data_IF_967868684601
#
_entry.id   IF_967868684601
#
_cell.length_a   1.000
_cell.length_b   1.000
_cell.length_c   1.000
_cell.angle_alpha   90.00
_cell.angle_beta   90.00
_cell.angle_gamma   90.00
#
_symmetry.space_group_name_H-M   'P 1'
#
loop_
_entity.id
_entity.type
_entity.pdbx_description
1 polymer ?
#
# COMPACT_ATOMS: atom_id res chain seq x y z
N UNK A 1 7.21 -10.82 6.40
CA UNK A 1 5.82 -9.67 5.94
C UNK A 1 5.83 -10.50 4.99
N UNK A 2 3.69 -10.27 4.78
CA UNK A 2 3.23 -10.86 3.72
C UNK A 2 2.92 -9.12 3.65
N UNK A 3 2.39 -8.61 2.30
CA UNK A 3 0.97 -7.94 2.11
C UNK A 3 0.28 -8.38 0.81
N UNK A 4 -1.24 -8.33 1.04
CA UNK A 4 -2.33 -8.87 0.46
C UNK A 4 -3.03 -7.19 0.23
N UNK A 5 -3.75 -7.08 -0.76
CA UNK A 5 -4.69 -5.86 -0.84
C UNK A 5 -5.44 -6.33 -1.93
N UNK A 6 -6.79 -5.34 -1.90
CA UNK A 6 -8.02 -5.52 -2.61
C UNK A 6 -8.22 -4.68 -3.47
N UNK A 7 -7.01 -3.65 -4.00
CA UNK A 7 -6.89 -3.19 -4.92
C UNK A 7 -6.59 -3.61 -6.41
N UNK A 8 -7.07 -3.52 -6.94
CA UNK A 8 -6.87 -4.27 -8.19
C UNK A 8 -5.59 -3.11 -9.35
N UNK A 9 -4.97 -3.58 -9.70
CA UNK A 9 -3.78 -3.40 -10.77
C UNK A 9 -2.63 -2.73 -10.68
N UNK A 10 -1.72 -2.25 -11.26
CA UNK A 10 -0.91 -1.75 -11.42
C UNK A 10 -0.83 -0.31 -10.08
N UNK A 11 -1.52 0.05 -9.53
CA UNK A 11 -1.72 0.80 -8.43
C UNK A 11 -0.96 0.18 -6.72
N UNK A 12 -2.08 -0.90 -7.02
CA UNK A 12 -1.37 -1.36 -5.63
C UNK A 12 0.01 -2.39 -5.53
N UNK A 13 0.43 -2.79 -6.72
CA UNK A 13 1.67 -3.24 -6.84
C UNK A 13 2.86 -2.43 -6.74
N UNK A 14 2.49 -1.00 -6.91
CA UNK A 14 3.61 0.18 -6.65
C UNK A 14 3.28 0.89 -4.87
N UNK A 15 1.89 0.25 -4.69
CA UNK A 15 2.02 1.00 -3.19
C UNK A 15 2.30 0.00 -2.40
N UNK A 16 2.29 -1.52 -2.60
CA UNK A 16 3.04 -2.65 -1.48
C UNK A 16 4.33 -2.21 -1.86
N UNK A 17 5.15 -2.11 -3.08
CA UNK A 17 6.74 -2.12 -2.99
C UNK A 17 6.82 -0.72 -2.30
N UNK A 18 6.10 0.50 -2.52
CA UNK A 18 6.47 0.97 -1.33
C UNK A 18 6.72 1.15 -0.02
N UNK A 19 6.00 0.42 0.42
CA UNK A 19 5.47 -0.17 2.03
C UNK A 19 6.80 -1.00 2.09
N UNK A 20 7.01 -2.14 1.35
CA UNK A 20 8.09 -3.18 1.52
C UNK A 20 9.38 -2.20 1.50
N UNK A 21 9.77 -1.57 0.70
CA UNK A 21 10.65 -0.64 0.57
C UNK A 21 10.74 0.63 1.94
N UNK A 22 9.98 1.03 1.96
CA UNK A 22 10.09 2.13 3.63
C UNK A 22 10.31 1.14 4.52
N UNK A 23 9.67 0.19 4.78
CA UNK A 23 9.36 -0.82 5.78
C UNK A 23 11.43 -1.45 5.99
N UNK A 24 11.46 -1.55 4.89
CA UNK A 24 13.12 -2.57 5.10
C UNK A 24 14.44 -1.39 5.21
N UNK A 25 13.92 -0.25 4.42
CA UNK A 25 15.25 1.03 4.62
C UNK A 25 14.96 1.64 6.57
N UNK A 26 16.31 2.84 6.50
CA UNK A 26 16.53 3.18 7.64
C UNK A 26 16.97 2.40 8.84
N UNK A 27 17.32 3.14 10.02
CA UNK A 27 18.46 2.29 11.19
C UNK A 27 17.45 2.15 12.04
N UNK A 28 15.86 1.53 11.67
CA UNK A 28 15.38 0.39 12.04
C UNK A 28 14.60 -0.28 11.27
N UNK A 29 15.23 -0.90 9.94
CA UNK A 29 14.62 -1.54 8.67
C UNK A 29 14.73 -2.78 9.61
N UNK A 30 13.04 -3.31 8.58
CA UNK A 30 12.40 -4.58 9.19
C UNK A 30 13.09 -5.51 7.81
N UNK A 31 13.29 -6.83 8.18
CA UNK A 31 13.36 -7.80 7.47
C UNK A 31 12.28 -8.12 6.95
N UNK A 32 12.08 -7.68 5.64
CA UNK A 32 10.59 -7.70 5.20
C UNK A 32 11.16 -8.79 3.80
N UNK A 33 9.86 -9.73 3.75
CA UNK A 33 10.04 -10.88 2.19
C UNK A 33 9.08 -10.11 1.58
N UNK A 34 9.29 -9.73 0.33
CA UNK A 34 8.33 -9.08 -0.38
C UNK A 34 7.38 -9.87 -1.03
N UNK A 35 5.77 -9.81 -1.20
CA UNK A 35 4.71 -10.06 -1.84
C UNK A 35 5.02 -11.30 -2.63
N UNK A 36 5.33 -10.80 -3.71
CA UNK A 36 6.00 -11.92 -4.88
C UNK A 36 6.77 -13.36 -4.12
N UNK A 37 8.03 -13.44 -3.67
CA UNK A 37 8.77 -14.31 -2.93
C UNK A 37 7.97 -14.73 -2.11
N UNK A 38 6.71 -14.18 -0.85
CA UNK A 38 6.03 -14.89 0.10
C UNK A 38 5.05 -15.98 -0.79
N UNK A 39 4.28 -15.04 -1.56
CA UNK A 39 3.51 -16.18 -2.58
C UNK A 39 3.79 -17.33 -2.90
N UNK A 40 5.04 -16.76 -3.85
CA UNK A 40 6.14 -17.97 -4.42
C UNK A 40 6.02 -19.13 -3.86
N UNK A 41 7.17 -19.17 -2.24
CA UNK A 41 6.96 -19.62 -1.32
C UNK A 41 6.35 -20.34 -0.57
N UNK A 42 5.11 -20.22 -0.35
CA UNK A 42 4.14 -20.51 0.10
C UNK A 42 2.86 -21.61 -0.67
N UNK A 43 3.41 -21.62 -2.00
CA UNK A 43 2.36 -22.21 -3.07
C UNK A 43 2.02 -23.70 -2.34
N UNK A 44 0.76 -24.05 -2.82
CA UNK A 44 -0.52 -23.15 -3.41
C UNK A 44 -1.17 -22.40 -2.21
N UNK A 45 -0.93 -22.34 -1.06
CA UNK A 45 -2.17 -21.32 -0.35
C UNK A 45 -2.34 -20.28 -0.03
N UNK A 46 -1.63 -19.50 -0.99
CA UNK A 46 -1.56 -18.22 -0.98
C UNK A 46 -2.15 -17.27 -2.11
N UNK A 47 -1.70 -18.03 -3.13
CA UNK A 47 -2.56 -18.15 -4.06
C UNK A 47 -3.78 -17.19 -4.38
N UNK A 48 -4.19 -16.24 -5.28
CA UNK A 48 -5.33 -15.76 -5.44
C UNK A 48 -6.83 -16.45 -5.21
N UNK A 49 -6.85 -17.61 -5.69
CA UNK A 49 -8.08 -18.78 -5.24
C UNK A 49 -7.97 -19.17 -3.91
N UNK A 50 -6.64 -19.65 -3.24
CA UNK A 50 -6.73 -20.07 -1.98
C UNK A 50 -6.57 -19.31 -0.75
N UNK A 51 -5.89 -18.37 -0.73
CA UNK A 51 -5.77 -17.71 0.10
C UNK A 51 -6.86 -16.76 0.82
N UNK A 52 -6.75 -16.55 2.03
CA UNK A 52 -8.08 -16.13 2.84
C UNK A 52 -8.49 -14.75 2.10
N UNK A 53 -9.67 -14.28 2.32
CA UNK A 53 -10.09 -13.10 1.69
C UNK A 53 -9.92 -12.20 2.80
N UNK A 54 -9.88 -12.25 3.71
CA UNK A 54 -9.68 -11.25 5.07
C UNK A 54 -8.57 -11.96 5.84
N UNK A 55 -8.15 -11.18 7.06
CA UNK A 55 -7.39 -11.90 8.20
C UNK A 55 -7.67 -12.75 9.18
N UNK A 56 -9.08 -12.87 9.14
CA UNK A 56 -9.60 -14.06 9.97
C UNK A 56 -9.80 -15.22 8.87
N UNK A 57 -9.72 -15.26 8.32
CA UNK A 57 -9.27 -16.73 7.60
C UNK A 57 -7.98 -17.27 7.59
N UNK A 58 -6.92 -16.28 8.16
CA UNK A 58 -6.07 -16.79 8.75
C UNK A 58 -5.66 -18.22 9.69
N UNK A 59 -6.30 -18.06 10.73
CA UNK A 59 -6.43 -19.22 11.66
C UNK A 59 -6.84 -20.34 10.94
N UNK A 60 -7.38 -20.55 10.02
CA UNK A 60 -8.21 -21.48 9.52
C UNK A 60 -7.28 -22.05 8.41
N UNK A 61 -6.44 -21.22 7.69
CA UNK A 61 -5.72 -21.71 6.56
C UNK A 61 -3.90 -21.83 7.61
N UNK A 62 -3.89 -21.79 8.45
CA UNK A 62 -2.51 -22.31 9.24
C UNK A 62 -3.00 -23.44 10.19
N UNK A 63 -3.87 -23.81 10.19
CA UNK A 63 -4.79 -25.14 10.89
C UNK A 63 -4.52 -26.42 9.71
N UNK A 64 -4.24 -25.98 8.58
CA UNK A 64 -4.04 -26.90 6.94
C UNK A 64 -2.35 -27.77 7.57
N UNK A 65 -2.05 -28.85 7.11
CA UNK A 65 -1.27 -29.54 7.20
C UNK A 65 0.20 -29.35 6.40
N UNK A 66 0.97 -28.37 7.21
CA UNK A 66 2.22 -28.40 6.75
C UNK A 66 2.33 -26.47 6.45
N UNK A 67 1.14 -26.20 6.33
CA UNK A 67 1.48 -24.45 6.48
C UNK A 67 2.32 -23.61 7.31
N UNK A 68 1.61 -23.77 8.49
CA UNK A 68 2.40 -23.45 9.86
C UNK A 68 3.71 -23.41 9.78
N UNK A 69 4.20 -24.86 9.88
CA UNK A 69 5.52 -25.77 9.66
C UNK A 69 6.36 -24.54 8.89
N UNK A 70 5.96 -24.35 7.38
CA UNK A 70 6.62 -23.80 6.07
C UNK A 70 6.83 -22.16 6.36
N UNK A 71 5.85 -22.01 7.00
CA UNK A 71 6.02 -20.45 7.18
C UNK A 71 7.49 -20.37 8.86
N UNK A 72 6.72 -20.97 9.46
CA UNK A 72 8.13 -21.35 10.99
C UNK A 72 9.36 -21.39 9.90
N UNK A 73 9.66 -22.08 9.08
CA UNK A 73 10.64 -22.59 8.52
C UNK A 73 11.16 -21.31 8.23
N UNK A 74 10.97 -20.32 7.70
CA UNK A 74 11.01 -19.10 7.06
C UNK A 74 11.51 -18.02 7.70
N UNK A 75 11.10 -18.17 9.13
CA UNK A 75 11.74 -17.24 10.07
C UNK A 75 10.43 -16.08 10.07
N UNK A 76 9.03 -16.47 9.33
CA UNK A 76 8.28 -15.30 9.65
C UNK A 76 7.11 -15.41 10.62
N UNK A 77 7.30 -13.94 11.73
CA UNK A 77 6.63 -13.56 12.76
C UNK A 77 5.18 -12.76 12.40
N UNK A 78 5.45 -12.12 11.89
CA UNK A 78 4.47 -11.32 11.36
C UNK A 78 4.02 -11.35 9.72
N UNK A 79 2.27 -10.79 9.81
CA UNK A 79 1.71 -11.42 8.13
C UNK A 79 1.19 -9.35 8.56
N UNK A 80 1.42 -8.70 7.71
CA UNK A 80 0.89 -7.62 7.03
C UNK A 80 0.13 -7.53 6.25
N UNK A 81 -1.51 -7.13 6.45
CA UNK A 81 -2.56 -7.24 5.16
C UNK A 81 -2.49 -5.94 5.37
N UNK A 82 -2.40 -5.17 3.98
CA UNK A 82 -2.89 -3.73 3.11
C UNK A 82 -4.45 -4.08 2.84
N UNK A 83 -4.78 -2.63 3.03
CA UNK A 83 -6.07 -2.48 2.72
C UNK A 83 -6.44 -1.11 2.63
N UNK A 84 -7.19 -0.66 1.24
CA UNK A 84 -7.12 1.01 1.27
C UNK A 84 -7.31 1.00 -0.47
N UNK A 85 -7.13 2.69 -0.44
CA UNK A 85 -7.66 3.30 -1.69
C UNK A 85 -7.36 4.79 -1.83
N UNK A 86 -7.68 5.10 -2.90
CA UNK A 86 -7.18 6.19 -2.99
C UNK A 86 -8.15 7.30 -4.21
N UNK A 87 -9.24 8.13 -3.74
CA UNK A 87 -9.74 8.29 -4.41
C UNK A 87 -10.11 10.29 -5.00
N UNK A 88 -10.59 10.25 -5.94
CA UNK A 88 -10.31 11.81 -6.21
C UNK A 88 -12.23 12.48 -5.29
N UNK A 89 -11.79 13.60 -4.33
CA UNK A 89 -13.10 13.54 -3.51
C UNK A 89 -13.58 14.73 -3.57
N UNK A 90 -12.76 15.85 -4.90
CA UNK A 90 -13.19 17.56 -5.13
C UNK A 90 -12.24 17.30 -6.57
N UNK A 91 -12.94 18.52 -7.54
CA UNK A 91 -11.85 19.17 -8.56
C UNK A 91 -12.57 20.04 -9.46
N UNK A 92 -12.40 20.68 -9.92
CA UNK A 92 -12.87 21.90 -10.93
C UNK A 92 -11.74 22.61 -11.38
N UNK A 93 -12.06 23.59 -12.38
CA UNK A 93 -11.51 24.62 -13.20
C UNK A 93 -12.00 24.71 -14.37
N UNK A 94 -11.43 25.41 -15.37
CA UNK A 94 -11.83 25.30 -17.02
C UNK A 94 -10.37 25.75 -17.81
N UNK A 95 -9.95 24.65 -18.96
CA UNK A 95 -9.02 24.72 -19.54
C UNK A 95 -9.30 24.81 -21.21
N UNK A 96 -8.53 25.87 -21.67
CA UNK A 96 -8.97 26.00 -23.52
C UNK A 96 -7.79 25.34 -23.70
N UNK A 97 -8.02 24.76 -24.72
CA UNK A 97 -6.88 24.58 -25.98
C UNK A 97 -7.57 24.92 -27.70
N UNK A 98 -6.12 25.39 -28.13
CA UNK A 98 -6.63 26.24 -29.18
C UNK A 98 -4.92 25.32 -30.26
N UNK A 99 -5.32 25.15 -31.25
CA UNK A 99 -4.39 24.66 -32.23
C UNK A 99 -4.63 25.54 -33.55
N UNK A 100 -3.19 25.75 -34.16
CA UNK A 100 -3.80 26.82 -35.61
C UNK A 100 -2.31 26.56 -36.27
N UNK A 101 -2.47 27.20 -37.40
CA UNK A 101 -1.22 26.65 -38.40
C UNK A 101 0.31 27.32 -37.81
N UNK A 102 0.37 28.12 -36.78
CA UNK A 102 1.56 28.40 -35.64
C UNK A 102 1.93 27.72 -34.63
N UNK A 103 0.95 26.56 -34.32
CA UNK A 103 1.13 26.15 -33.01
C UNK A 103 -0.26 25.78 -33.05
N UNK A 104 0.48 24.83 -31.71
CA UNK A 104 -0.90 25.17 -30.25
C UNK A 104 -0.38 25.29 -28.90
N UNK A 105 -1.77 25.63 -27.83
CA UNK A 105 -1.62 26.33 -26.57
C UNK A 105 -2.74 26.11 -25.86
N UNK A 106 -2.38 26.20 -24.55
CA UNK A 106 -3.65 25.96 -23.49
C UNK A 106 -3.91 26.84 -22.95
N UNK A 107 -5.03 27.63 -22.43
CA UNK A 107 -5.12 28.61 -21.23
C UNK A 107 -5.71 28.19 -20.56
N UNK A 108 -5.62 28.08 -19.07
CA UNK A 108 -6.78 27.73 -18.15
C UNK A 108 -6.01 27.38 -16.62
N UNK A 109 -7.04 26.81 -15.54
CA UNK A 109 -6.31 26.23 -14.30
C UNK A 109 -7.37 24.90 -14.27
N UNK A 110 -7.06 23.65 -13.75
CA UNK A 110 -7.67 22.72 -12.69
C UNK A 110 -7.14 22.43 -11.69
N UNK A 111 -8.03 22.10 -11.06
CA UNK A 111 -7.50 21.62 -10.00
C UNK A 111 -8.28 20.09 -9.30
N UNK A 112 -7.74 19.33 -8.82
CA UNK A 112 -8.13 18.27 -8.02
C UNK A 112 -7.80 17.73 -6.40
N UNK A 113 -8.61 17.16 -6.10
CA UNK A 113 -8.28 16.85 -4.25
C UNK A 113 -8.27 15.36 -4.59
N UNK A 114 -7.19 14.63 -4.04
CA UNK A 114 -7.08 12.75 -3.75
C UNK A 114 -7.00 12.73 -2.10
N UNK A 115 -7.85 11.90 -1.66
CA UNK A 115 -7.14 11.44 -0.18
C UNK A 115 -7.05 9.78 -0.60
N UNK A 116 -6.44 9.56 0.04
CA UNK A 116 -5.58 8.20 0.13
C UNK A 116 -5.95 7.76 1.51
N UNK A 117 -6.91 6.27 1.53
CA UNK A 117 -6.54 6.04 3.03
C UNK A 117 -6.15 4.56 2.94
N UNK A 118 -5.13 4.26 3.46
CA UNK A 118 -4.89 2.89 3.73
C UNK A 118 -4.60 2.35 5.38
N UNK A 119 -5.26 1.38 5.48
CA UNK A 119 -4.92 0.07 6.71
C UNK A 119 -4.18 -0.73 6.39
N UNK A 120 -3.29 -1.19 7.42
CA UNK A 120 -2.96 -2.53 7.71
C UNK A 120 -2.77 -3.28 8.77
N UNK A 121 -3.83 -4.39 8.92
CA UNK A 121 -3.41 -5.40 9.74
C UNK A 121 -2.11 -6.49 9.88
N UNK A 122 -2.24 -6.33 11.51
CA UNK A 122 -0.87 -7.17 11.57
C UNK A 122 -1.11 -8.28 12.54
N UNK A 123 -0.89 -9.58 11.71
CA UNK A 123 -1.19 -10.98 12.44
C UNK A 123 -0.21 -11.39 13.07
N UNK A 124 -0.20 -11.44 14.32
CA UNK A 124 1.48 -12.57 14.76
C UNK A 124 1.41 -14.20 14.58
N UNK A 125 1.58 -14.47 13.77
CA UNK A 125 2.03 -16.12 13.79
C UNK A 125 2.23 -16.71 14.74
N UNK A 126 2.98 -16.50 15.45
CA UNK A 126 3.80 -17.45 17.23
C UNK A 126 2.23 -17.37 18.01
N UNK A 127 1.55 -16.60 18.09
CA UNK A 127 0.34 -16.54 19.23
C UNK A 127 -0.69 -16.82 18.10
N UNK A 128 -1.21 -16.93 16.54
CA UNK A 128 -1.85 -17.39 15.98
C UNK A 128 -3.37 -16.02 15.85
N UNK A 129 -3.00 -14.65 17.00
CA UNK A 129 -3.71 -14.03 16.92
C UNK A 129 -3.23 -12.37 16.41
N UNK A 130 -4.67 -12.00 16.11
CA UNK A 130 -4.73 -10.33 15.77
C UNK A 130 -4.10 -9.39 16.57
N UNK A 131 -2.56 -8.89 16.26
CA UNK A 131 -1.54 -8.10 16.76
C UNK A 131 -2.21 -6.74 17.11
N UNK A 132 -3.03 -6.38 15.79
CA UNK A 132 -3.76 -4.61 15.57
C UNK A 132 -3.30 -4.01 14.21
N UNK A 133 -4.30 -2.81 14.15
CA UNK A 133 -4.52 -2.32 13.28
C UNK A 133 -4.06 -0.92 13.40
N UNK A 134 -2.90 -0.22 11.59
CA UNK A 134 -2.78 0.29 11.51
C UNK A 134 -2.78 1.47 10.39
N UNK A 135 -3.62 2.55 10.53
CA UNK A 135 -4.25 3.38 9.52
C UNK A 135 -3.59 4.73 9.16
N UNK A 136 -3.53 5.19 8.13
CA UNK A 136 -2.62 5.92 7.34
C UNK A 136 -3.62 7.05 6.30
N UNK A 137 -4.02 8.09 6.93
CA UNK A 137 -4.91 9.03 6.08
C UNK A 137 -4.34 10.37 5.69
N UNK A 138 -3.99 10.19 3.99
CA UNK A 138 -3.31 11.42 3.49
C UNK A 138 -4.35 12.26 2.30
N UNK A 139 -4.66 13.25 2.72
CA UNK A 139 -4.91 14.23 1.39
C UNK A 139 -3.87 15.35 0.95
N UNK A 140 -4.64 15.31 -0.43
CA UNK A 140 -4.01 16.47 -1.19
C UNK A 140 -4.28 17.15 -2.36
N UNK A 141 -4.20 18.10 -2.69
CA UNK A 141 -4.45 18.79 -4.13
C UNK A 141 -3.73 18.77 -4.98
N UNK A 142 -3.78 18.51 -6.14
CA UNK A 142 -3.14 18.55 -7.56
C UNK A 142 -3.67 19.45 -8.30
N UNK A 143 -2.86 20.11 -8.70
CA UNK A 143 -3.03 21.46 -9.89
C UNK A 143 -2.55 21.40 -11.01
N UNK A 144 -2.91 21.98 -11.92
CA UNK A 144 -2.67 21.99 -13.63
C UNK A 144 -2.71 23.23 -14.17
N UNK A 145 -1.90 24.62 -13.84
CA UNK A 145 -2.16 25.93 -14.83
C UNK A 145 -1.75 25.55 -15.90
N UNK A 146 -2.09 26.10 -16.91
CA UNK A 146 -1.68 26.42 -18.30
C UNK A 146 -1.67 27.66 -18.72
N UNK A 147 -0.58 28.37 -19.09
CA UNK A 147 -0.03 29.21 -19.73
C UNK A 147 0.72 28.77 -21.09
N UNK A 148 0.01 28.30 -21.91
CA UNK A 148 0.39 27.78 -23.27
C UNK A 148 0.46 26.57 -23.35
N UNK A 149 1.87 26.09 -21.98
CA UNK A 149 2.01 24.30 -22.00
C UNK A 149 1.36 23.72 -20.63
N UNK A 150 0.63 23.35 -20.60
CA UNK A 150 0.23 22.49 -19.06
C UNK A 150 1.16 21.84 -18.15
N UNK A 151 1.65 22.22 -17.11
CA UNK A 151 2.59 22.13 -16.42
C UNK A 151 1.73 21.27 -14.77
N UNK A 152 1.28 19.86 -15.12
CA UNK A 152 1.01 18.88 -13.90
C UNK A 152 1.57 19.12 -12.71
N UNK A 153 1.16 19.93 -11.45
CA UNK A 153 1.66 19.89 -10.30
C UNK A 153 1.11 18.81 -8.94
N UNK A 154 1.37 17.73 -9.33
CA UNK A 154 0.78 16.45 -8.48
C UNK A 154 1.23 16.51 -7.19
N UNK A 155 0.04 16.13 -6.57
CA UNK A 155 0.38 16.18 -5.29
C UNK A 155 0.06 14.40 -4.99
N UNK A 156 1.48 13.69 -3.84
CA UNK A 156 2.04 12.36 -4.38
C UNK A 156 1.57 11.92 -2.90
N UNK A 157 0.15 12.25 -2.76
CA UNK A 157 -0.72 11.42 -1.60
C UNK A 157 -0.39 10.28 -1.02
N UNK A 158 -0.07 9.08 -2.29
CA UNK A 158 0.04 7.68 -2.14
C UNK A 158 1.26 7.06 -1.53
N UNK A 159 2.53 8.19 -1.80
CA UNK A 159 3.69 7.92 -1.18
C UNK A 159 3.70 8.98 -0.36
N UNK A 160 2.90 9.41 -0.02
CA UNK A 160 3.50 9.96 1.66
C UNK A 160 2.45 8.94 2.74
N UNK A 161 1.24 8.19 2.28
CA UNK A 161 0.44 7.77 2.71
C UNK A 161 1.39 6.15 3.42
N UNK A 162 2.09 5.57 2.14
CA UNK A 162 2.90 5.01 2.17
C UNK A 162 3.81 4.77 3.32
N UNK A 163 5.03 5.94 2.89
CA UNK A 163 5.88 6.51 4.06
C UNK A 163 5.16 6.56 5.59
N UNK A 164 4.09 7.11 5.61
CA UNK A 164 3.04 6.99 7.02
C UNK A 164 2.53 6.13 7.52
N UNK A 165 2.12 4.99 6.88
CA UNK A 165 1.55 3.60 7.44
C UNK A 165 3.27 2.66 7.34
N UNK A 166 4.38 3.01 7.05
CA UNK A 166 5.28 2.37 6.89
C UNK A 166 5.88 2.77 8.03
N UNK A 167 5.85 3.77 8.74
CA UNK A 167 6.57 4.67 9.88
C UNK A 167 5.99 4.23 11.31
N UNK A 168 4.48 3.89 11.00
CA UNK A 168 4.05 3.06 12.22
C UNK A 168 4.02 1.58 12.18
N UNK A 169 4.18 1.09 11.32
CA UNK A 169 4.31 -0.05 11.24
C UNK A 169 5.40 -0.68 11.83
N UNK A 170 6.48 -0.10 11.65
CA UNK A 170 8.30 -0.19 12.14
C UNK A 170 8.11 0.07 14.24
N UNK A 171 6.68 1.18 14.06
CA UNK A 171 7.08 1.23 15.84
C UNK A 171 5.95 0.47 16.19
N UNK A 172 4.66 0.08 16.44
CA UNK A 172 4.29 -1.20 16.60
C UNK A 172 4.94 -2.27 16.61
N UNK A 173 5.56 -2.81 15.26
CA UNK A 173 6.16 -4.42 15.43
C UNK A 173 7.63 -3.82 16.82
N UNK A 174 8.40 -2.75 16.71
CA UNK A 174 9.31 -2.89 17.13
C UNK A 174 8.95 -2.66 19.08
N UNK A 175 7.58 -1.77 19.06
CA UNK A 175 7.26 -1.99 20.74
C UNK A 175 6.77 -3.42 21.11
N UNK A 176 5.93 -4.34 20.20
CA UNK A 176 5.54 -6.00 20.35
C UNK A 176 6.56 -6.44 20.75
N UNK A 177 7.71 -6.54 19.95
CA UNK A 177 8.81 -7.04 20.16
C UNK A 177 9.96 -7.13 21.26
N UNK A 178 9.27 -6.01 22.21
CA UNK A 178 10.20 -5.62 23.42
C UNK A 178 9.45 -5.88 24.81
N UNK A 179 8.00 -6.15 24.64
CA UNK A 179 7.60 -6.76 25.67
C UNK A 179 7.57 -8.40 25.70
#
# INVERSE_FOLDING_TARGET
MLFRSHLGNETEEKYINCVEQALASGSRGLRVIPHKQFVDSLFPWFEPRTAPAETKGLPSLMSRPGVAQRIKDRGIRYVVWLDGDTDKVAGGGSMSCAAGPGGGGCFGFAWWQNDSNYEADVWDLTGLEDAGTVSADVSGTSFLPAIVIPIPLIARTQNKACNALADQLKLFIVSDEAV
#
